data_IF_198346076694
#
_entry.id   IF_198346076694
#
_cell.length_a   1.000
_cell.length_b   1.000
_cell.length_c   1.000
_cell.angle_alpha   90.00
_cell.angle_beta   90.00
_cell.angle_gamma   90.00
#
_symmetry.space_group_name_H-M   'P 1'
#
loop_
_entity.id
_entity.type
_entity.pdbx_description
1 polymer ?
#
# COMPACT_ATOMS: atom_id res chain seq x y z
N UNK A 1 1.84 -26.72 -17.23
CA UNK A 1 2.29 -25.34 -17.32
C UNK A 1 1.82 -24.78 -15.77
N UNK A 2 3.03 -24.31 -15.51
CA UNK A 2 3.27 -23.88 -14.20
C UNK A 2 2.62 -22.32 -14.05
N UNK A 3 1.10 -21.60 -13.28
CA UNK A 3 1.22 -20.58 -13.82
C UNK A 3 2.38 -19.40 -13.08
N UNK A 4 3.03 -18.29 -13.72
CA UNK A 4 3.73 -17.61 -13.27
C UNK A 4 3.44 -17.09 -11.78
N UNK A 5 3.62 -16.26 -10.81
CA UNK A 5 3.28 -15.30 -9.86
C UNK A 5 2.42 -14.14 -10.08
N UNK A 6 2.85 -13.48 -11.85
CA UNK A 6 2.17 -12.40 -12.44
C UNK A 6 1.22 -12.95 -13.25
N UNK A 7 0.70 -14.48 -13.72
CA UNK A 7 -0.09 -14.50 -14.05
C UNK A 7 -1.31 -14.79 -13.43
N UNK A 8 -0.47 -15.03 -12.33
CA UNK A 8 -1.89 -15.12 -10.64
C UNK A 8 -2.02 -13.93 -10.37
N UNK A 9 -1.38 -12.86 -10.19
CA UNK A 9 -1.89 -11.59 -9.59
C UNK A 9 -2.71 -10.63 -10.84
N UNK A 10 -2.43 -10.98 -11.98
CA UNK A 10 -3.26 -10.78 -12.92
C UNK A 10 -4.97 -10.94 -12.74
N UNK A 11 -5.08 -12.58 -12.96
CA UNK A 11 -6.33 -12.93 -12.72
C UNK A 11 -6.83 -12.43 -11.56
N UNK A 12 -5.78 -12.67 -10.53
CA UNK A 12 -6.70 -11.80 -8.64
C UNK A 12 -7.17 -10.45 -9.02
N UNK A 13 -6.71 -9.95 -9.57
CA UNK A 13 -6.95 -8.11 -10.10
C UNK A 13 -8.02 -8.36 -11.27
N UNK A 14 -7.82 -8.93 -12.10
CA UNK A 14 -8.81 -8.92 -12.64
C UNK A 14 -10.39 -9.01 -12.05
N UNK A 15 -10.27 -10.24 -11.24
CA UNK A 15 -11.44 -10.45 -10.45
C UNK A 15 -12.14 -9.35 -9.17
N UNK A 16 -11.09 -9.27 -8.75
CA UNK A 16 -11.39 -7.80 -7.63
C UNK A 16 -12.10 -6.61 -8.24
N UNK A 17 -11.52 -6.53 -9.82
CA UNK A 17 -12.19 -5.40 -10.74
C UNK A 17 -13.73 -5.89 -11.00
N UNK A 18 -13.63 -7.02 -11.27
CA UNK A 18 -15.53 -7.80 -11.52
C UNK A 18 -15.76 -7.92 -9.95
N UNK A 19 -15.50 -7.58 -8.86
CA UNK A 19 -16.12 -7.24 -7.65
C UNK A 19 -16.25 -8.54 -6.84
N UNK A 20 -15.33 -9.65 -7.91
CA UNK A 20 -15.13 -10.91 -6.38
C UNK A 20 -13.89 -10.89 -6.10
N UNK A 21 -14.01 -10.28 -4.97
CA UNK A 21 -12.62 -10.09 -4.05
C UNK A 21 -12.47 -11.29 -3.65
N UNK A 22 -12.86 -12.41 -3.24
CA UNK A 22 -13.19 -13.72 -2.61
C UNK A 22 -12.22 -14.81 -3.55
N UNK A 23 -12.65 -14.64 -4.83
CA UNK A 23 -12.46 -15.29 -6.15
C UNK A 23 -10.50 -14.64 -6.03
N UNK A 24 -10.91 -12.77 -5.83
CA UNK A 24 -9.64 -12.32 -6.36
C UNK A 24 -8.59 -12.89 -4.88
N UNK A 25 -8.68 -13.05 -3.88
CA UNK A 25 -7.94 -13.12 -2.61
C UNK A 25 -7.23 -14.64 -3.14
N UNK A 26 -8.03 -15.32 -3.68
CA UNK A 26 -7.57 -16.86 -3.65
C UNK A 26 -6.31 -16.95 -4.82
N UNK A 27 -6.44 -16.27 -5.75
CA UNK A 27 -5.05 -16.23 -6.63
C UNK A 27 -4.51 -15.23 -6.68
N UNK A 28 -4.31 -14.15 -5.33
CA UNK A 28 -3.22 -13.38 -4.88
C UNK A 28 -2.62 -14.06 -3.93
N UNK A 29 -3.23 -14.84 -2.90
CA UNK A 29 -2.35 -16.11 -1.98
C UNK A 29 -1.93 -16.81 -2.96
N UNK A 30 -2.20 -17.57 -3.94
CA UNK A 30 -1.41 -18.57 -5.04
C UNK A 30 -0.23 -17.87 -5.55
N UNK A 31 -0.48 -16.85 -5.60
CA UNK A 31 0.63 -15.64 -6.55
C UNK A 31 1.63 -15.50 -5.30
N UNK A 32 1.38 -15.49 -3.76
CA UNK A 32 2.40 -15.38 -2.91
C UNK A 32 2.54 -16.78 -2.51
N UNK A 33 2.48 -17.82 -2.53
CA UNK A 33 2.44 -19.03 -2.58
C UNK A 33 3.81 -19.47 -3.81
N UNK A 34 3.31 -19.12 -4.74
CA UNK A 34 4.52 -19.52 -5.84
C UNK A 34 5.60 -18.72 -5.98
N UNK A 35 5.72 -17.06 -5.26
CA UNK A 35 6.17 -16.66 -4.83
C UNK A 35 7.93 -15.87 -6.05
N UNK A 36 8.04 -14.79 -5.94
CA UNK A 36 8.55 -13.84 -6.89
C UNK A 36 9.55 -13.37 -6.31
N UNK A 37 11.07 -13.17 -7.33
CA UNK A 37 12.16 -12.27 -6.65
C UNK A 37 11.99 -11.09 -7.00
N UNK A 38 11.32 -10.53 -7.56
CA UNK A 38 10.61 -9.04 -7.81
C UNK A 38 9.95 -8.70 -6.54
N UNK A 39 10.57 -7.78 -5.73
CA UNK A 39 10.15 -7.53 -4.53
C UNK A 39 8.76 -6.53 -5.07
N UNK A 40 9.06 -5.39 -6.00
CA UNK A 40 8.03 -4.36 -6.67
C UNK A 40 6.78 -4.76 -6.94
N UNK A 41 6.54 -6.38 -7.57
CA UNK A 41 5.53 -7.11 -7.47
C UNK A 41 4.83 -7.60 -6.45
N UNK A 42 5.48 -8.42 -5.47
CA UNK A 42 5.32 -8.69 -4.03
C UNK A 42 4.94 -7.95 -3.51
N UNK A 43 5.53 -6.49 -3.53
CA UNK A 43 4.77 -5.27 -2.61
C UNK A 43 3.26 -5.27 -3.39
N UNK A 44 2.76 -4.78 -4.43
CA UNK A 44 1.63 -4.81 -5.39
C UNK A 44 0.47 -6.08 -4.75
N UNK A 45 0.97 -6.84 -4.75
CA UNK A 45 0.45 -8.07 -4.51
C UNK A 45 -0.43 -7.97 -2.91
N UNK A 46 0.57 -8.03 -1.87
CA UNK A 46 0.10 -7.66 -0.71
C UNK A 46 -0.59 -6.05 -0.23
N UNK A 47 -0.30 -5.41 -0.97
CA UNK A 47 -1.39 -4.43 -1.65
C UNK A 47 -2.87 -4.82 -1.63
N UNK A 48 -2.70 -5.01 -2.82
CA UNK A 48 -4.16 -5.62 -3.32
C UNK A 48 -4.81 -6.68 -2.58
N UNK A 49 -3.81 -7.77 -1.91
CA UNK A 49 -4.42 -8.91 -1.28
C UNK A 49 -4.88 -7.72 0.17
N UNK A 50 -4.68 -7.12 0.82
CA UNK A 50 -4.81 -6.04 1.72
C UNK A 50 -6.55 -5.54 1.30
N UNK A 51 -6.14 -5.32 0.25
CA UNK A 51 -7.82 -4.06 -0.26
C UNK A 51 -8.81 -4.97 -0.65
N UNK A 52 -8.58 -6.12 -0.94
CA UNK A 52 -9.17 -7.21 -0.95
C UNK A 52 -9.70 -7.80 0.40
N UNK A 53 -8.84 -7.80 1.08
CA UNK A 53 -9.30 -8.24 2.74
C UNK A 53 -10.46 -7.06 3.48
N UNK A 54 -9.63 -5.92 3.14
CA UNK A 54 -10.65 -4.62 3.46
C UNK A 54 -11.98 -4.60 2.97
N UNK A 55 -12.20 -4.73 1.87
CA UNK A 55 -13.64 -5.27 1.02
C UNK A 55 -14.45 -6.26 1.50
N UNK A 56 -13.72 -7.42 1.57
CA UNK A 56 -14.58 -8.55 2.58
C UNK A 56 -14.66 -8.34 4.06
N UNK A 57 -14.38 -6.99 4.23
CA UNK A 57 -14.87 -7.13 5.99
C UNK A 57 -13.81 -7.86 6.78
N UNK A 58 -12.64 -8.33 6.21
CA UNK A 58 -11.43 -9.07 7.09
C UNK A 58 -10.45 -8.54 7.60
N UNK A 59 -10.60 -7.20 8.36
CA UNK A 59 -9.83 -6.10 8.49
C UNK A 59 -8.51 -6.43 9.08
N UNK A 60 -8.78 -7.69 9.90
CA UNK A 60 -7.17 -8.39 10.81
C UNK A 60 -6.30 -9.00 9.60
N UNK A 61 -7.02 -9.48 8.52
CA UNK A 61 -5.82 -10.14 7.37
C UNK A 61 -5.61 -8.76 6.55
N UNK A 62 -6.73 -7.92 6.35
CA UNK A 62 -6.06 -6.43 5.52
C UNK A 62 -5.20 -5.57 6.19
N UNK A 63 -5.00 -5.90 7.61
CA UNK A 63 -3.85 -5.54 8.26
C UNK A 63 -2.67 -5.73 8.40
N UNK A 64 -2.45 -7.28 8.54
CA UNK A 64 -1.40 -7.82 8.29
C UNK A 64 -0.62 -8.20 6.72
N UNK A 65 -1.36 -7.48 5.56
CA UNK A 65 -1.31 -7.33 4.48
C UNK A 65 -0.87 -6.45 3.90
N UNK A 66 -1.68 -4.81 4.61
CA UNK A 66 -0.57 -3.55 4.51
C UNK A 66 0.42 -3.17 5.04
N UNK A 67 0.87 -4.39 6.08
CA UNK A 67 1.56 -4.25 7.30
C UNK A 67 3.12 -4.80 6.26
N UNK A 68 2.94 -5.94 5.41
CA UNK A 68 3.41 -6.50 4.69
C UNK A 68 4.09 -5.32 3.56
N UNK A 69 3.34 -5.09 2.95
CA UNK A 69 3.53 -4.20 2.11
C UNK A 69 4.34 -2.90 2.68
N UNK A 70 3.89 -2.24 4.03
CA UNK A 70 4.75 -1.14 4.14
C UNK A 70 6.23 -1.80 4.27
N UNK A 71 6.75 -2.38 4.81
CA UNK A 71 7.46 -3.11 5.46
C UNK A 71 8.63 -3.47 3.98
N UNK A 72 8.04 -3.66 3.07
CA UNK A 72 8.37 -4.19 1.96
C UNK A 72 8.88 -2.75 1.35
N UNK A 73 7.93 -2.02 1.21
CA UNK A 73 7.90 -0.63 0.39
C UNK A 73 9.53 0.00 1.19
N UNK A 74 9.65 -0.24 2.49
CA UNK A 74 10.54 0.65 3.13
C UNK A 74 11.65 -0.30 3.01
N UNK A 75 12.20 -1.35 2.73
CA UNK A 75 13.43 -2.34 2.86
C UNK A 75 13.59 -1.73 0.67
N UNK A 76 13.02 -1.94 0.18
CA UNK A 76 13.31 -1.64 -1.31
C UNK A 76 13.83 -0.22 -1.30
N UNK A 77 13.33 0.80 -0.28
CA UNK A 77 13.15 2.51 -0.50
C UNK A 77 12.29 2.62 -1.35
N UNK A 78 11.11 2.23 -1.89
CA UNK A 78 10.28 2.81 -2.01
C UNK A 78 9.38 3.94 -1.74
N UNK A 79 9.52 4.85 -1.94
CA UNK A 79 8.85 6.27 -0.83
C UNK A 79 7.33 6.08 -1.32
N UNK A 80 7.24 6.22 -2.75
CA UNK A 80 5.68 6.11 -2.91
C UNK A 80 4.71 5.20 -2.62
N UNK A 81 5.60 4.05 -2.33
CA UNK A 81 4.85 2.44 -2.12
C UNK A 81 4.73 2.64 -0.76
N UNK A 82 5.52 3.36 -0.07
CA UNK A 82 5.62 3.70 1.32
C UNK A 82 4.61 4.30 1.82
N UNK A 83 3.89 4.94 1.14
CA UNK A 83 2.92 6.26 1.26
C UNK A 83 1.58 5.73 1.29
N UNK A 84 1.48 5.07 -0.14
CA UNK A 84 0.33 4.16 -0.41
C UNK A 84 0.23 3.38 1.00
N UNK A 85 1.08 2.42 1.26
CA UNK A 85 1.22 1.57 2.11
C UNK A 85 0.76 2.18 3.43
N UNK A 86 1.39 3.33 3.87
CA UNK A 86 0.68 3.72 5.06
C UNK A 86 -0.45 4.20 5.45
N UNK A 87 -1.10 4.85 4.07
CA UNK A 87 -2.58 5.54 4.02
C UNK A 87 -3.46 4.48 4.00
N UNK A 88 -3.23 3.06 3.43
CA UNK A 88 -4.19 1.78 3.19
C UNK A 88 -3.98 1.42 5.28
N UNK A 89 -3.58 1.25 5.61
CA UNK A 89 -2.81 0.98 6.90
C UNK A 89 -3.58 1.83 7.77
N UNK A 90 -3.54 2.84 7.86
CA UNK A 90 -4.20 3.99 8.57
C UNK A 90 -6.03 3.58 8.34
N UNK A 91 -6.18 3.87 7.13
CA UNK A 91 -7.61 3.18 7.04
C UNK A 91 -7.78 2.19 7.88
N UNK A 92 -7.32 1.27 7.52
CA UNK A 92 -7.61 0.01 8.20
C UNK A 92 -8.16 0.06 9.56
N UNK A 93 -6.64 0.66 9.91
CA UNK A 93 -6.91 0.49 11.65
C UNK A 93 -8.04 1.58 12.56
N UNK A 94 -8.16 2.71 11.48
CA UNK A 94 -9.37 3.48 11.80
C UNK A 94 -10.40 2.78 11.68
N UNK A 95 -10.88 1.74 10.95
CA UNK A 95 -12.05 0.78 10.83
C UNK A 95 -12.19 -0.31 11.97
N UNK A 96 -10.99 -0.26 12.63
CA UNK A 96 -10.58 -1.14 13.63
C UNK A 96 -10.66 -1.11 15.17
N UNK A 97 -10.96 0.83 14.83
CA UNK A 97 -10.52 1.72 16.24
C UNK A 97 -9.99 2.02 16.94
N UNK A 98 -8.33 1.40 16.40
CA UNK A 98 -7.28 2.34 16.65
C UNK A 98 -7.04 3.50 16.28
N UNK A 99 -7.55 4.26 16.48
CA UNK A 99 -6.84 6.14 16.29
C UNK A 99 -5.57 6.24 16.60
N UNK A 100 -5.21 6.22 17.55
CA UNK A 100 -3.83 6.17 18.03
C UNK A 100 -2.53 6.11 17.05
N UNK A 101 -2.80 4.37 16.71
CA UNK A 101 -1.83 4.00 15.42
C UNK A 101 -2.33 4.43 13.84
N UNK A 102 -3.39 4.63 14.11
CA UNK A 102 -4.14 5.19 12.54
C UNK A 102 -3.32 6.36 12.22
N UNK A 103 -3.43 7.63 13.35
CA UNK A 103 -2.63 8.89 12.97
C UNK A 103 -0.95 8.80 13.25
N UNK A 104 -0.17 8.40 13.34
CA UNK A 104 1.02 8.08 12.85
C UNK A 104 1.03 7.01 11.98
N UNK A 105 0.50 6.73 11.17
CA UNK A 105 0.11 5.99 9.74
C UNK A 105 0.12 6.95 8.86
N UNK A 106 -1.12 7.69 9.48
CA UNK A 106 -1.42 8.99 8.44
C UNK A 106 -0.05 10.66 8.62
N UNK A 107 0.41 10.23 9.23
CA UNK A 107 1.13 11.53 9.45
C UNK A 107 2.35 11.01 8.50
N UNK A 108 2.58 9.82 8.63
CA UNK A 108 3.89 8.82 7.85
C UNK A 108 3.87 9.35 6.28
N UNK A 109 2.08 8.85 6.05
CA UNK A 109 1.51 9.09 4.51
C UNK A 109 1.70 11.05 3.82
N UNK A 110 1.52 11.65 5.25
CA UNK A 110 2.08 13.18 4.76
C UNK A 110 3.35 13.37 4.74
N UNK A 111 3.87 13.12 5.84
CA UNK A 111 5.09 13.54 5.89
C UNK A 111 6.20 13.17 4.36
N UNK A 112 5.91 12.27 3.74
CA UNK A 112 6.10 11.46 2.66
C UNK A 112 5.42 12.33 1.17
N UNK A 113 4.25 12.36 1.11
CA UNK A 113 3.76 13.40 0.46
C UNK A 113 4.45 15.11 -0.03
N UNK A 114 4.40 15.05 1.51
CA UNK A 114 5.45 16.57 1.15
C UNK A 114 6.55 16.82 1.71
N UNK A 115 7.69 15.73 1.35
CA UNK A 115 8.95 14.90 0.62
C UNK A 115 8.97 15.21 -0.90
N UNK A 116 7.30 14.60 -1.59
CA UNK A 116 7.45 15.02 -3.09
C UNK A 116 7.12 16.20 -3.65
N UNK A 117 6.07 17.06 -2.82
CA UNK A 117 5.64 18.67 -2.92
C UNK A 117 6.89 19.77 -2.96
N UNK A 118 7.62 19.24 -2.10
CA UNK A 118 9.01 20.39 -2.16
C UNK A 118 10.26 20.18 -2.76
N UNK A 119 9.83 18.69 -3.95
CA UNK A 119 10.79 18.32 -5.06
C UNK A 119 10.55 18.70 -6.66
N UNK A 120 8.77 18.97 -6.29
CA UNK A 120 8.50 19.74 -7.56
C UNK A 120 8.84 21.32 -7.49
N UNK A 121 9.73 22.24 -8.46
CA UNK A 121 9.53 23.54 -8.77
C UNK A 121 8.35 24.31 -8.52
N UNK A 122 7.69 24.82 -8.04
CA UNK A 122 6.74 25.87 -8.21
C UNK A 122 6.49 26.06 -9.49
N UNK A 123 5.44 25.49 -10.14
CA UNK A 123 5.24 26.17 -11.42
C UNK A 123 4.22 27.55 -11.29
N UNK A 124 4.58 28.26 -11.54
CA UNK A 124 3.96 29.62 -11.38
C UNK A 124 3.52 30.47 -9.86
N UNK A 125 3.96 31.49 -9.43
CA UNK A 125 4.03 32.50 -9.43
C UNK A 125 3.23 32.37 -7.55
N UNK A 126 3.64 32.72 -6.48
CA UNK A 126 4.10 33.58 -5.46
C UNK A 126 4.92 33.39 -3.86
N UNK A 127 5.58 33.72 -3.79
CA UNK A 127 6.59 33.46 -2.61
C UNK A 127 6.05 33.78 -1.23
N UNK A 128 5.76 32.51 -0.53
CA UNK A 128 5.57 32.30 0.99
C UNK A 128 5.53 31.38 1.51
N UNK A 129 5.87 30.30 1.99
CA UNK A 129 7.09 30.31 3.00
C UNK A 129 7.28 29.21 3.17
N UNK A 130 8.53 28.61 3.07
CA UNK A 130 9.14 27.59 3.28
C UNK A 130 10.38 28.01 4.66
N UNK A 131 9.56 28.02 5.98
CA UNK A 131 10.09 28.00 7.24
C UNK A 131 9.57 27.12 7.91
N UNK A 132 10.25 25.90 8.37
CA UNK A 132 11.39 25.71 9.23
C UNK A 132 12.27 24.29 9.17
N UNK A 133 13.44 24.11 8.50
CA UNK A 133 14.47 23.41 8.94
C UNK A 133 15.38 24.15 9.79
N UNK A 134 15.65 23.54 10.97
CA UNK A 134 17.20 23.83 11.69
C UNK A 134 16.66 23.25 12.89
N UNK A 135 17.48 22.79 14.02
CA UNK A 135 19.24 22.79 13.28
C UNK A 135 19.39 21.50 13.30
#
# INVERSE_FOLDING_TARGET
MEASCLELALEGERLCKAGDFKGGTAFFEAAVQVGTEDLKTLSAIYSQLGNAYFYLKEYGKALEYHRHDLTLARTIGDRIGEGKASGNLGNTLKVLGRYDEAAVCCQRHLDISQDFLCITPPHTGNQQRCSTYKP
#
